data_IF_599871597986
#
_entry.id   IF_599871597986
#
_cell.length_a   1.000
_cell.length_b   1.000
_cell.length_c   1.000
_cell.angle_alpha   90.00
_cell.angle_beta   90.00
_cell.angle_gamma   90.00
#
_symmetry.space_group_name_H-M   'P 1'
#
loop_
_entity.id
_entity.type
_entity.pdbx_description
1 polymer ?
#
# COMPACT_ATOMS: atom_id res chain seq x y z
N UNK A 1 -12.59 -24.94 6.61
CA UNK A 1 -11.12 -24.66 6.74
C UNK A 1 -10.74 -23.09 6.75
N UNK A 2 -11.97 -22.19 5.94
CA UNK A 2 -12.19 -21.10 6.72
C UNK A 2 -12.23 -20.30 8.25
N UNK A 3 -13.29 -21.38 9.20
CA UNK A 3 -13.39 -21.24 10.19
C UNK A 3 -12.12 -21.36 11.26
N UNK A 4 -11.65 -22.07 10.67
CA UNK A 4 -10.47 -23.18 11.40
C UNK A 4 -9.29 -21.57 11.44
N UNK A 5 -9.26 -20.98 10.20
CA UNK A 5 -8.36 -19.66 9.68
C UNK A 5 -8.75 -18.66 10.56
N UNK A 6 -9.93 -18.26 10.48
CA UNK A 6 -10.32 -16.94 11.40
C UNK A 6 -10.05 -17.06 12.53
N UNK A 7 -10.23 -18.39 13.14
CA UNK A 7 -9.95 -18.55 14.81
C UNK A 7 -8.61 -18.46 15.04
N UNK A 8 -7.90 -19.50 14.04
CA UNK A 8 -6.36 -18.59 14.08
C UNK A 8 -6.06 -17.23 14.31
N UNK A 9 -6.55 -16.80 13.28
CA UNK A 9 -6.19 -15.04 13.19
C UNK A 9 -6.82 -14.27 14.50
N UNK A 10 -7.86 -15.03 15.38
CA UNK A 10 -8.64 -14.31 16.40
C UNK A 10 -7.65 -14.49 17.41
N UNK A 11 -7.10 -15.51 17.63
CA UNK A 11 -5.96 -16.11 18.51
C UNK A 11 -4.67 -15.13 18.82
N UNK A 12 -4.31 -14.70 17.53
CA UNK A 12 -2.65 -14.08 17.13
C UNK A 12 -3.10 -12.65 17.62
N UNK A 13 -4.44 -12.00 17.42
CA UNK A 13 -4.98 -10.64 17.71
C UNK A 13 -4.61 -10.40 19.01
N UNK A 14 -5.59 -11.43 19.76
CA UNK A 14 -5.87 -11.23 21.08
C UNK A 14 -3.94 -11.55 21.53
N UNK A 15 -3.17 -11.79 21.17
CA UNK A 15 -1.70 -11.94 21.50
C UNK A 15 -0.65 -10.17 21.56
N UNK A 16 -1.34 -9.70 20.90
CA UNK A 16 -0.78 -8.42 20.11
C UNK A 16 -0.13 -7.17 21.47
N UNK A 17 -1.02 -7.75 22.24
CA UNK A 17 -1.18 -6.06 23.48
C UNK A 17 0.13 -5.74 23.72
N UNK A 18 1.26 -6.95 24.75
CA UNK A 18 2.74 -5.96 25.00
C UNK A 18 3.36 -5.96 24.19
N UNK A 19 3.46 -6.47 23.04
CA UNK A 19 4.07 -5.83 21.58
C UNK A 19 3.30 -4.53 21.12
N UNK A 20 2.45 -3.80 21.17
CA UNK A 20 1.71 -2.82 20.41
C UNK A 20 1.83 -1.65 21.72
N UNK A 21 1.61 -2.22 23.05
CA UNK A 21 1.94 -0.93 24.04
C UNK A 21 3.01 -0.58 24.17
N UNK A 22 3.84 -2.16 24.42
CA UNK A 22 6.07 -1.48 24.00
C UNK A 22 6.39 -0.38 22.75
N UNK A 23 5.94 -0.76 21.57
CA UNK A 23 5.71 -0.02 20.43
C UNK A 23 5.17 1.73 20.50
N UNK A 24 4.00 1.39 20.79
CA UNK A 24 3.74 2.88 21.22
C UNK A 24 4.07 3.81 22.31
N UNK A 25 4.71 2.78 23.09
CA UNK A 25 4.86 4.02 24.15
C UNK A 25 6.57 3.86 23.90
N UNK A 26 7.63 3.41 22.84
CA UNK A 26 8.19 3.90 22.09
C UNK A 26 8.31 5.15 21.95
N UNK A 27 7.59 5.20 20.77
CA UNK A 27 6.88 5.77 19.58
C UNK A 27 6.17 7.35 20.38
N UNK A 28 6.74 7.70 21.64
CA UNK A 28 5.98 8.39 22.62
C UNK A 28 7.61 9.90 22.51
N UNK A 29 8.61 8.82 22.10
CA UNK A 29 9.66 10.18 22.12
C UNK A 29 9.88 10.35 20.48
N UNK A 30 10.67 11.45 20.74
CA UNK A 30 10.58 12.71 19.44
C UNK A 30 11.99 12.03 18.67
N UNK A 31 12.96 11.26 19.55
CA UNK A 31 14.02 10.58 18.55
C UNK A 31 14.20 9.51 17.99
N UNK A 32 12.35 8.82 18.24
CA UNK A 32 12.29 7.84 17.79
C UNK A 32 11.94 7.86 16.09
N UNK A 33 12.39 7.55 15.16
CA UNK A 33 12.04 7.03 14.09
C UNK A 33 10.82 6.61 13.77
N UNK A 34 9.63 7.41 13.28
CA UNK A 34 8.06 7.19 12.87
C UNK A 34 7.35 7.18 14.05
N UNK A 35 8.09 8.17 15.44
CA UNK A 35 7.01 8.49 16.04
C UNK A 35 5.76 8.94 16.20
N UNK A 36 5.08 9.23 16.50
CA UNK A 36 3.21 9.45 16.87
C UNK A 36 3.29 10.95 17.00
N UNK A 37 4.50 11.32 17.45
CA UNK A 37 3.91 13.74 18.07
C UNK A 37 4.04 14.64 16.54
N UNK A 38 3.53 13.71 15.60
CA UNK A 38 3.18 14.35 14.43
C UNK A 38 1.98 15.19 14.76
N UNK A 39 2.26 16.32 14.70
CA UNK A 39 1.09 17.34 15.01
C UNK A 39 0.80 18.09 14.09
N UNK A 40 -0.56 18.43 13.50
CA UNK A 40 -1.29 19.53 12.71
C UNK A 40 -0.33 20.88 13.17
N UNK A 41 -0.83 21.85 12.49
CA UNK A 41 -0.34 23.49 12.77
C UNK A 41 -0.89 24.03 13.97
N UNK A 42 -2.51 23.44 14.06
CA UNK A 42 -3.58 23.89 14.88
C UNK A 42 -3.27 23.10 16.39
N UNK A 43 -2.75 22.21 16.66
CA UNK A 43 -2.44 21.29 17.24
C UNK A 43 -1.23 21.11 18.06
N UNK A 44 -1.18 21.49 19.81
CA UNK A 44 -0.23 21.53 20.20
C UNK A 44 0.47 20.08 20.33
N UNK A 45 1.66 19.89 20.05
CA UNK A 45 2.49 18.30 20.26
C UNK A 45 2.41 17.93 21.90
N UNK A 46 2.28 18.48 23.22
CA UNK A 46 2.12 18.26 24.25
C UNK A 46 0.83 17.53 24.60
N UNK A 47 -0.56 18.56 23.42
CA UNK A 47 -1.72 17.46 23.80
C UNK A 47 -1.70 16.40 22.67
N UNK A 48 -1.04 15.98 22.14
CA UNK A 48 -0.87 14.75 21.38
C UNK A 48 -0.14 13.45 21.94
N UNK A 49 0.67 13.98 23.12
CA UNK A 49 1.95 13.16 23.74
C UNK A 49 0.58 12.57 24.83
N UNK A 50 -0.08 13.81 25.29
CA UNK A 50 -1.17 13.40 26.20
C UNK A 50 -2.31 12.46 26.18
N UNK A 51 -3.23 13.19 24.79
CA UNK A 51 -3.85 12.27 24.46
C UNK A 51 -3.69 10.56 23.78
N UNK A 52 -2.03 10.37 23.53
CA UNK A 52 -2.08 9.14 23.05
C UNK A 52 -1.31 8.45 24.34
N UNK A 53 -0.86 9.12 25.37
CA UNK A 53 -0.40 8.79 26.71
C UNK A 53 -1.92 7.92 27.20
N UNK A 54 -2.86 8.84 27.37
CA UNK A 54 -3.75 8.34 27.98
C UNK A 54 -4.83 7.11 27.41
N UNK A 55 -4.37 7.28 25.53
CA UNK A 55 -5.26 6.17 25.59
C UNK A 55 -4.26 4.83 25.84
N UNK A 56 -3.12 4.75 25.63
CA UNK A 56 -2.03 3.61 26.57
C UNK A 56 -3.12 2.98 26.94
N UNK A 57 -2.85 3.66 28.18
CA UNK A 57 -3.43 2.80 29.52
C UNK A 57 -4.93 2.72 29.76
N UNK A 58 -5.95 3.80 28.83
CA UNK A 58 -7.12 3.46 29.31
C UNK A 58 -8.10 3.06 28.31
N UNK A 59 -7.41 2.91 26.69
CA UNK A 59 -8.45 2.86 25.30
C UNK A 59 -7.50 1.68 24.87
N UNK A 60 -6.46 0.89 24.92
CA UNK A 60 -5.61 0.26 24.05
C UNK A 60 -6.73 -1.10 24.03
N UNK A 61 -7.45 -1.71 25.27
CA UNK A 61 -7.75 -2.72 25.05
C UNK A 61 -8.98 -2.88 24.70
N UNK A 62 -9.76 -1.91 24.38
CA UNK A 62 -11.36 -1.40 23.59
C UNK A 62 -10.17 -1.61 22.15
N UNK A 63 -9.74 -0.72 21.89
CA UNK A 63 -9.10 -0.61 20.39
C UNK A 63 -9.14 -1.99 20.03
N UNK A 64 -7.75 -2.94 21.09
CA UNK A 64 -7.78 -4.63 20.06
C UNK A 64 -9.04 -4.97 20.25
N UNK A 65 -9.50 -4.97 21.02
CA UNK A 65 -10.85 -5.50 20.57
C UNK A 65 -11.57 -5.35 19.56
N UNK A 66 -11.83 -4.16 19.06
CA UNK A 66 -12.34 -3.71 17.90
C UNK A 66 -11.46 -4.14 16.71
N UNK A 67 -10.08 -4.58 16.92
CA UNK A 67 -9.32 -4.98 15.80
C UNK A 67 -9.92 -6.51 15.91
N UNK A 68 -9.97 -7.37 16.84
CA UNK A 68 -10.77 -8.63 17.15
C UNK A 68 -11.44 -9.07 16.64
N UNK A 69 -12.66 -8.34 16.35
CA UNK A 69 -14.14 -8.22 15.43
C UNK A 69 -14.01 -7.69 14.16
N UNK A 70 -12.82 -7.17 13.91
CA UNK A 70 -12.57 -6.68 12.39
C UNK A 70 -11.60 -7.41 11.48
N UNK A 71 -11.17 -7.95 11.87
CA UNK A 71 -9.59 -8.09 11.12
C UNK A 71 -9.13 -10.16 10.65
N UNK A 72 -9.77 -10.67 11.54
CA UNK A 72 -9.95 -12.24 11.07
C UNK A 72 -10.86 -12.68 9.79
N UNK A 73 -12.15 -11.67 10.18
CA UNK A 73 -13.15 -11.86 8.63
C UNK A 73 -12.77 -11.01 7.42
N UNK A 74 -12.01 -9.90 7.49
CA UNK A 74 -11.63 -9.22 6.93
C UNK A 74 -10.97 -9.74 5.50
N UNK A 75 -11.34 -9.27 4.20
CA UNK A 75 -10.90 -9.74 2.71
C UNK A 75 -10.51 -9.04 1.66
N UNK A 76 -10.07 -9.81 1.09
CA UNK A 76 -9.52 -9.17 -0.68
C UNK A 76 -10.50 -7.76 -0.95
N UNK A 77 -11.48 -8.77 -0.79
CA UNK A 77 -13.10 -7.58 -1.41
C UNK A 77 -13.11 -6.21 -0.46
N UNK A 78 -13.28 -6.50 0.64
CA UNK A 78 -13.34 -5.75 1.68
C UNK A 78 -11.98 -4.60 1.28
N UNK A 79 -10.94 -5.05 1.03
CA UNK A 79 -9.59 -3.91 0.97
C UNK A 79 -10.18 -3.53 -0.58
N UNK A 80 -10.23 -4.32 -1.09
CA UNK A 80 -10.54 -3.17 -2.90
C UNK A 80 -11.57 -2.51 -2.97
N UNK A 81 -12.61 -2.53 -1.98
CA UNK A 81 -13.73 -1.35 -1.82
C UNK A 81 -13.50 -0.08 -0.85
N UNK A 82 -12.48 -0.22 -0.75
CA UNK A 82 -11.60 0.94 0.17
C UNK A 82 -11.17 2.02 -0.49
N UNK A 83 -11.57 3.32 -0.68
CA UNK A 83 -11.69 4.42 -1.82
C UNK A 83 -12.92 4.07 -3.07
N UNK A 84 -13.68 3.42 -2.80
CA UNK A 84 -14.63 3.70 -3.92
C UNK A 84 -15.60 4.15 -3.40
N UNK A 85 -16.99 4.66 -4.01
CA UNK A 85 -18.43 4.61 -3.98
C UNK A 85 -19.35 4.10 -2.97
N UNK A 86 -18.79 2.56 -3.41
CA UNK A 86 -19.59 1.74 -2.27
C UNK A 86 -18.34 0.92 -1.17
N UNK A 87 -17.77 1.57 -0.51
CA UNK A 87 -17.21 0.20 0.32
C UNK A 87 -18.00 -0.44 1.02
N UNK A 88 -17.81 -2.26 1.32
CA UNK A 88 -18.49 -2.84 2.12
C UNK A 88 -18.53 -2.38 3.17
N UNK A 89 -19.46 -3.29 4.33
CA UNK A 89 -19.54 -2.77 5.85
C UNK A 89 -18.57 -3.16 6.23
N UNK A 90 -17.97 -4.13 5.95
CA UNK A 90 -16.67 -5.34 6.71
C UNK A 90 -15.26 -3.79 6.33
N UNK A 91 -15.26 -3.39 5.37
CA UNK A 91 -13.98 -2.16 5.10
C UNK A 91 -15.13 -0.59 5.64
N UNK A 92 -15.89 -0.59 5.73
CA UNK A 92 -16.57 0.80 6.64
C UNK A 92 -15.66 0.30 8.39
N UNK A 93 -16.18 -0.83 8.82
CA UNK A 93 -15.87 -1.31 10.24
C UNK A 93 -14.04 -0.77 10.31
N UNK A 94 -13.49 -1.25 9.30
CA UNK A 94 -11.64 -0.74 9.29
C UNK A 94 -11.62 0.33 9.19
N UNK A 95 -12.55 1.31 8.21
CA UNK A 95 -12.12 2.43 8.52
C UNK A 95 -12.45 3.19 9.71
N UNK A 96 -13.38 2.77 10.35
CA UNK A 96 -13.90 3.50 11.60
C UNK A 96 -12.53 2.94 12.51
N UNK A 97 -11.50 2.12 12.42
CA UNK A 97 -10.26 2.09 13.46
C UNK A 97 -9.95 2.94 13.62
N UNK A 98 -9.98 4.07 12.10
CA UNK A 98 -9.15 5.18 11.97
C UNK A 98 -9.99 6.15 13.05
N UNK A 99 -10.81 6.04 12.43
CA UNK A 99 -12.11 7.30 12.78
C UNK A 99 -12.17 7.05 14.75
N UNK A 100 -11.67 6.40 14.99
CA UNK A 100 -11.83 5.51 16.55
C UNK A 100 -10.83 6.48 16.91
N UNK A 101 -9.09 6.01 16.48
CA UNK A 101 -7.92 6.58 16.72
C UNK A 101 -8.05 8.14 16.76
N UNK A 102 -8.89 8.83 15.77
CA UNK A 102 -8.80 9.96 15.59
C UNK A 102 -10.08 10.82 16.42
N UNK A 103 -10.83 10.19 17.01
CA UNK A 103 -11.44 10.78 18.74
C UNK A 103 -11.00 10.48 19.36
N UNK A 104 -10.01 9.88 19.68
CA UNK A 104 -9.28 9.27 20.90
C UNK A 104 -7.20 10.23 20.81
N UNK A 105 -7.28 11.01 19.62
CA UNK A 105 -6.43 12.25 20.04
C UNK A 105 -5.30 11.85 18.88
N UNK A 106 -5.26 10.99 18.21
CA UNK A 106 -4.34 10.46 17.23
C UNK A 106 -4.80 11.55 15.91
N UNK A 107 -3.45 12.63 15.44
CA UNK A 107 -4.24 13.22 14.29
C UNK A 107 -4.69 12.06 13.12
N UNK A 108 -5.12 12.81 12.70
CA UNK A 108 -6.01 12.18 10.98
C UNK A 108 -4.90 12.82 9.72
N UNK A 109 -5.01 12.21 9.06
CA UNK A 109 -4.31 12.28 7.26
C UNK A 109 -4.82 13.82 6.98
N UNK A 110 -6.09 14.11 7.01
CA UNK A 110 -6.94 14.88 6.38
C UNK A 110 -7.31 16.31 7.58
N UNK A 111 -6.18 16.03 9.03
CA UNK A 111 -6.15 17.26 10.12
C UNK A 111 -4.78 17.88 9.41
N UNK A 112 -3.81 17.04 8.33
CA UNK A 112 -2.91 18.09 8.14
C UNK A 112 -2.54 19.04 7.00
N UNK A 113 -3.70 18.84 6.36
CA UNK A 113 -4.12 19.66 4.55
C UNK A 113 -3.02 19.94 3.79
N UNK A 114 -2.57 18.72 3.39
CA UNK A 114 -0.72 18.97 2.71
C UNK A 114 -1.28 17.52 1.71
N UNK A 115 -0.65 17.79 0.62
CA UNK A 115 -0.51 16.69 -0.69
C UNK A 115 0.21 15.36 -0.14
N UNK A 116 -0.33 14.54 -0.56
CA UNK A 116 0.51 13.23 0.40
C UNK A 116 1.44 12.57 -0.93
N UNK A 117 2.29 11.87 0.06
CA UNK A 117 3.78 11.53 -0.39
C UNK A 117 3.95 10.29 0.00
N UNK A 118 4.45 9.36 -1.55
CA UNK A 118 4.62 8.42 -1.25
C UNK A 118 5.92 7.89 -1.72
N UNK A 119 6.59 6.95 -1.20
CA UNK A 119 8.27 6.60 -1.11
C UNK A 119 8.70 5.33 -1.34
N UNK A 120 9.21 5.27 -2.70
CA UNK A 120 9.62 3.50 -2.67
C UNK A 120 10.97 3.41 -3.26
N UNK A 121 11.33 2.00 -2.94
CA UNK A 121 12.90 2.57 -2.95
C UNK A 121 13.93 3.05 -1.59
N UNK A 122 15.57 3.02 -1.98
CA UNK A 122 16.25 3.78 -1.09
C UNK A 122 16.46 4.49 -1.21
N UNK A 123 16.74 4.98 -1.72
CA UNK A 123 16.27 6.92 -1.66
C UNK A 123 15.62 7.25 -1.39
N UNK A 124 14.36 6.93 -2.12
CA UNK A 124 13.02 7.81 -1.63
C UNK A 124 13.26 7.42 -0.10
N UNK A 125 13.14 6.51 0.25
CA UNK A 125 12.73 6.25 2.01
C UNK A 125 13.69 7.12 2.37
N UNK A 126 15.37 7.26 1.87
CA UNK A 126 15.87 8.17 2.83
C UNK A 126 15.31 9.51 2.72
N UNK A 127 15.13 10.17 1.58
CA UNK A 127 14.45 11.33 1.66
C UNK A 127 13.34 11.61 2.38
N UNK A 128 12.34 10.61 2.54
CA UNK A 128 11.48 10.25 3.39
C UNK A 128 12.23 10.37 4.92
N UNK A 129 12.69 10.78 5.32
CA UNK A 129 13.20 11.06 6.71
C UNK A 129 13.59 12.34 6.49
N UNK A 130 14.58 12.88 5.74
CA UNK A 130 14.91 14.31 5.88
C UNK A 130 14.00 15.34 5.27
N UNK A 131 12.77 14.96 4.74
CA UNK A 131 11.65 15.51 4.21
C UNK A 131 10.32 15.62 5.26
N UNK A 132 10.72 15.67 6.18
CA UNK A 132 9.76 15.73 7.96
C UNK A 132 8.20 16.60 7.60
N UNK A 133 8.40 17.77 6.82
CA UNK A 133 7.38 18.52 6.58
C UNK A 133 6.31 17.78 5.40
N UNK A 134 7.02 16.72 4.48
CA UNK A 134 6.45 16.25 3.12
C UNK A 134 5.32 14.97 3.98
N UNK A 135 3.87 15.24 4.14
CA UNK A 135 3.20 14.00 4.79
C UNK A 135 3.48 13.07 3.69
N UNK A 136 3.51 11.93 4.66
CA UNK A 136 3.62 10.55 4.83
C UNK A 136 3.07 9.81 5.95
N UNK A 137 2.49 8.51 5.00
CA UNK A 137 1.69 7.03 6.14
C UNK A 137 2.64 7.45 7.30
N UNK A 138 3.90 7.25 7.39
CA UNK A 138 4.69 7.27 8.70
C UNK A 138 4.58 8.47 9.65
N UNK A 139 4.23 9.65 9.08
CA UNK A 139 3.84 10.77 9.47
C UNK A 139 2.56 11.32 10.04
N UNK A 140 1.66 10.23 10.05
CA UNK A 140 -0.23 10.35 10.28
C UNK A 140 -0.08 9.35 11.04
N UNK A 141 -0.21 9.82 12.67
CA UNK A 141 -0.59 9.26 13.50
C UNK A 141 -1.39 8.02 13.74
N UNK A 142 -2.53 8.52 13.30
CA UNK A 142 -3.86 7.32 13.29
C UNK A 142 -3.28 6.07 12.37
N UNK A 143 -2.40 6.03 10.88
CA UNK A 143 -2.25 5.49 9.77
C UNK A 143 -1.37 4.60 10.16
N UNK A 144 -0.01 5.43 11.26
CA UNK A 144 1.31 4.62 11.81
C UNK A 144 0.84 3.26 12.86
N UNK A 145 0.12 3.61 13.57
CA UNK A 145 -0.38 2.88 14.43
C UNK A 145 -0.98 1.67 14.54
N UNK A 146 -2.11 1.36 12.69
CA UNK A 146 -2.33 0.78 12.07
C UNK A 146 -1.56 -0.57 11.47
N UNK A 147 0.05 -0.05 11.63
CA UNK A 147 0.96 -0.22 10.94
C UNK A 147 1.30 -0.94 11.81
N UNK A 148 1.94 -0.59 13.28
CA UNK A 148 2.16 -0.69 14.21
C UNK A 148 1.74 -1.89 14.81
N UNK A 149 0.12 -2.07 14.55
CA UNK A 149 -0.74 -3.12 14.79
C UNK A 149 -0.27 -4.20 14.05
N UNK A 150 -0.09 -4.24 12.78
CA UNK A 150 0.63 -5.31 11.38
C UNK A 150 1.70 -5.57 11.86
N UNK A 151 2.57 -4.72 12.68
CA UNK A 151 3.97 -5.29 13.57
C UNK A 151 3.72 -5.76 13.75
N UNK A 152 2.88 -5.66 15.41
CA UNK A 152 2.36 -6.52 16.75
C UNK A 152 2.08 -8.10 16.24
N UNK A 153 1.33 -8.09 15.25
CA UNK A 153 1.07 -9.49 14.24
C UNK A 153 1.75 -10.24 14.05
N UNK A 154 2.62 -9.66 12.77
CA UNK A 154 4.13 -10.02 12.88
C UNK A 154 5.03 -10.90 13.45
N UNK A 155 5.41 -9.89 14.87
CA UNK A 155 5.78 -10.56 16.16
C UNK A 155 5.37 -11.58 16.73
N UNK A 156 3.85 -11.79 16.31
CA UNK A 156 3.23 -12.46 17.24
C UNK A 156 3.57 -14.28 16.81
N UNK A 157 3.42 -13.98 15.19
CA UNK A 157 2.97 -14.91 14.41
C UNK A 157 4.61 -15.61 13.75
N UNK A 158 5.41 -14.36 13.56
CA UNK A 158 6.88 -15.00 13.17
C UNK A 158 7.24 -14.83 12.08
N UNK A 159 5.81 -14.70 10.81
CA UNK A 159 5.83 -15.12 9.81
C UNK A 159 4.89 -13.76 9.09
N UNK A 160 5.66 -13.56 7.44
CA UNK A 160 5.08 -12.58 7.25
C UNK A 160 3.97 -13.56 5.49
N UNK A 161 2.93 -13.20 6.19
CA UNK A 161 1.75 -14.13 4.86
C UNK A 161 0.82 -13.38 4.32
N UNK A 162 0.24 -13.89 3.40
CA UNK A 162 -1.10 -13.06 3.20
C UNK A 162 -2.00 -12.42 3.59
N UNK A 163 -2.02 -12.62 5.12
CA UNK A 163 -2.83 -11.76 6.18
C UNK A 163 -2.64 -10.49 6.00
N UNK A 164 -0.94 -10.52 6.64
CA UNK A 164 -0.28 -9.07 6.60
C UNK A 164 -0.32 -8.54 5.37
N UNK A 165 0.20 -9.03 4.25
CA UNK A 165 -0.02 -8.63 3.00
C UNK A 165 -1.42 -7.80 2.48
N UNK A 166 -2.41 -8.69 2.92
CA UNK A 166 -3.73 -7.57 2.63
C UNK A 166 -3.88 -6.48 3.87
N UNK A 167 -3.32 -6.86 4.63
CA UNK A 167 -3.46 -5.99 5.69
C UNK A 167 -2.46 -4.31 5.15
N UNK A 168 -1.56 -4.51 5.71
CA UNK A 168 -0.64 -3.33 5.10
C UNK A 168 -0.95 -3.00 4.04
N UNK A 169 -1.97 -3.55 2.50
CA UNK A 169 -1.99 -3.21 1.80
C UNK A 169 -3.49 -2.31 2.21
N UNK A 170 -4.34 -3.26 2.85
CA UNK A 170 -5.72 -1.71 3.15
C UNK A 170 -5.29 -0.55 3.67
N UNK A 171 -4.22 -0.73 4.86
CA UNK A 171 -3.69 0.75 5.45
C UNK A 171 -3.20 1.31 4.25
N UNK A 172 -2.74 1.00 3.63
CA UNK A 172 -2.10 1.90 2.27
C UNK A 172 -3.02 2.48 1.29
N UNK A 173 -4.42 2.03 1.26
CA UNK A 173 -5.53 1.80 0.65
C UNK A 173 -6.34 3.39 1.05
N UNK A 174 -6.37 3.14 2.89
CA UNK A 174 -7.02 4.52 3.47
C UNK A 174 -6.33 5.56 3.55
N UNK A 175 -4.92 5.61 3.86
CA UNK A 175 -3.84 6.28 3.77
C UNK A 175 -3.92 7.39 2.29
N UNK A 176 -3.87 6.50 1.11
CA UNK A 176 -4.39 6.62 -0.14
C UNK A 176 -5.93 7.93 -0.10
N UNK A 177 -7.15 6.87 0.37
CA UNK A 177 -8.22 7.74 -0.20
C UNK A 177 -8.33 9.25 0.91
N UNK A 178 -7.35 9.37 1.22
CA UNK A 178 -6.99 10.75 1.72
C UNK A 178 -6.49 11.78 0.85
N UNK A 179 -5.82 11.57 -0.29
CA UNK A 179 -5.18 11.91 -1.46
C UNK A 179 -6.17 13.42 -2.07
N UNK A 180 -6.00 14.03 -2.04
CA UNK A 180 -6.42 15.56 -2.83
C UNK A 180 -5.84 16.51 -3.60
N UNK A 181 -6.10 16.97 -4.67
CA UNK A 181 -5.06 17.67 -5.13
C UNK A 181 -4.15 16.87 -6.64
N UNK A 182 -3.58 16.77 -5.86
CA UNK A 182 -2.32 15.88 -6.04
C UNK A 182 -1.60 15.10 -5.54
N UNK A 183 -1.39 13.82 -5.59
CA UNK A 183 -0.31 12.81 -5.09
C UNK A 183 1.32 12.37 -5.56
N UNK A 184 1.95 12.94 -4.55
CA UNK A 184 3.31 12.68 -5.22
C UNK A 184 3.72 11.10 -5.06
N UNK A 185 4.85 10.66 -5.64
CA UNK A 185 4.82 9.99 -5.96
C UNK A 185 6.45 9.70 -6.54
N UNK A 186 7.42 9.30 -4.99
CA UNK A 186 8.73 9.04 -5.29
C UNK A 186 9.50 7.93 -5.85
N UNK A 187 9.72 7.38 -6.61
CA UNK A 187 10.53 6.33 -6.90
C UNK A 187 11.75 6.39 -7.55
N UNK A 188 12.63 5.47 -6.51
CA UNK A 188 14.08 4.89 -7.03
C UNK A 188 14.25 3.63 -7.17
N UNK A 189 15.44 3.02 -8.34
CA UNK A 189 15.35 2.07 -8.46
C UNK A 189 16.62 1.68 -7.23
N UNK A 190 16.25 0.00 -6.88
CA UNK A 190 17.22 -0.49 -6.15
C UNK A 190 18.65 -0.79 -6.73
N UNK A 191 18.11 -1.13 -7.83
CA UNK A 191 19.33 -1.46 -9.11
C UNK A 191 20.22 -0.52 -9.58
N UNK A 192 20.68 0.20 -9.61
CA UNK A 192 21.78 1.33 -9.83
C UNK A 192 22.26 1.10 -11.48
N UNK A 193 21.94 -0.14 -11.82
CA UNK A 193 22.26 -0.46 -13.50
C UNK A 193 20.96 0.14 -14.21
N UNK A 194 19.36 0.10 -13.54
CA UNK A 194 18.83 0.59 -14.45
C UNK A 194 18.03 2.33 -14.04
N UNK A 195 17.21 2.98 -14.94
CA UNK A 195 16.57 3.79 -14.04
C UNK A 195 15.01 3.57 -13.07
N UNK A 196 15.01 4.80 -12.42
CA UNK A 196 14.02 4.40 -11.73
C UNK A 196 12.84 3.90 -12.51
N UNK A 197 11.86 3.35 -11.70
CA UNK A 197 10.12 2.91 -12.27
C UNK A 197 9.60 2.20 -11.57
N UNK A 198 8.37 2.66 -11.74
CA UNK A 198 7.08 1.40 -11.07
C UNK A 198 7.44 -0.11 -11.14
N UNK A 199 7.37 -0.57 -9.63
CA UNK A 199 7.62 -1.37 -9.28
C UNK A 199 6.28 -2.57 -8.88
N UNK A 200 6.34 -3.61 -9.68
CA UNK A 200 4.76 -4.44 -9.61
C UNK A 200 5.12 -5.48 -8.59
N UNK A 201 4.22 -5.26 -7.69
CA UNK A 201 3.74 -6.49 -6.62
C UNK A 201 4.28 -5.63 -5.21
N UNK A 202 4.26 -4.69 -5.19
CA UNK A 202 4.60 -3.49 -4.02
C UNK A 202 3.40 -2.96 -3.16
N UNK A 203 3.11 -2.21 -2.31
CA UNK A 203 2.60 -1.36 -1.99
C UNK A 203 1.45 -0.32 -2.91
N UNK A 204 2.42 0.11 -3.36
CA UNK A 204 2.34 0.99 -4.15
C UNK A 204 1.47 0.74 -5.57
N UNK A 205 1.95 -0.37 -5.91
CA UNK A 205 1.20 -1.05 -7.16
C UNK A 205 -0.10 -2.01 -6.50
N UNK A 206 -0.14 -2.60 -6.10
CA UNK A 206 -1.06 -3.33 -5.29
C UNK A 206 -2.43 -2.76 -4.22
N UNK A 207 -2.06 -1.24 -3.98
CA UNK A 207 -2.96 -0.89 -2.63
C UNK A 207 -3.11 0.79 -2.72
N UNK A 208 -1.67 1.29 -3.24
CA UNK A 208 -1.70 3.06 -3.48
C UNK A 208 -2.61 3.17 -4.57
N UNK A 209 -1.55 3.02 -5.97
CA UNK A 209 -2.20 3.22 -7.13
C UNK A 209 -3.54 3.07 -7.63
N UNK A 210 -3.67 2.07 -7.74
CA UNK A 210 -5.64 1.47 -7.44
C UNK A 210 -6.25 2.21 -6.91
N UNK A 211 -6.00 2.96 -5.52
CA UNK A 211 -7.38 3.80 -4.99
C UNK A 211 -6.96 5.30 -5.52
N UNK A 212 -5.90 5.64 -5.81
CA UNK A 212 -5.22 7.08 -6.89
C UNK A 212 -6.23 7.12 -7.98
N UNK A 213 -6.07 5.88 -8.67
CA UNK A 213 -6.86 5.60 -10.34
C UNK A 213 -8.28 6.37 -9.93
N UNK A 214 -9.02 5.81 -8.84
CA UNK A 214 -10.16 5.64 -8.46
C UNK A 214 -10.57 7.19 -8.59
N UNK A 215 -9.77 7.26 -7.71
CA UNK A 215 -9.94 9.22 -6.98
C UNK A 215 -10.45 9.53 -7.74
N UNK A 216 -8.87 10.02 -8.87
CA UNK A 216 -8.78 10.53 -9.86
C UNK A 216 -9.87 10.70 -11.03
N UNK A 217 -10.47 8.73 -11.21
CA UNK A 217 -11.69 8.74 -12.24
C UNK A 217 -12.82 9.67 -11.58
N UNK A 218 -13.19 9.37 -10.25
CA UNK A 218 -13.75 10.38 -9.85
C UNK A 218 -13.75 12.02 -9.70
N UNK A 219 -12.96 12.42 -10.16
CA UNK A 219 -12.35 14.01 -9.90
C UNK A 219 -12.12 14.58 -8.66
N UNK A 220 -11.57 13.66 -7.57
CA UNK A 220 -11.58 13.76 -6.50
C UNK A 220 -9.98 14.11 -6.41
N UNK A 221 -8.90 13.67 -7.05
CA UNK A 221 -8.02 13.93 -7.39
C UNK A 221 -7.82 14.37 -9.07
N UNK A 222 -6.69 15.25 -9.18
CA UNK A 222 -6.33 16.05 -10.37
C UNK A 222 -5.13 15.18 -10.63
N UNK A 223 -3.92 15.22 -10.08
CA UNK A 223 -2.93 14.62 -10.97
C UNK A 223 -2.24 13.23 -10.06
N UNK A 224 -1.78 12.40 -10.51
CA UNK A 224 -0.43 11.85 -9.79
C UNK A 224 0.35 11.97 -10.29
N UNK A 225 1.70 13.08 -9.44
CA UNK A 225 2.58 13.31 -10.34
C UNK A 225 4.04 12.18 -9.82
N UNK A 226 4.48 11.52 -10.82
CA UNK A 226 6.26 10.56 -10.30
C UNK A 226 6.82 11.19 -10.23
N UNK A 227 7.95 11.42 -9.29
CA UNK A 227 9.47 12.04 -9.60
C UNK A 227 10.42 10.48 -9.39
N UNK A 228 11.08 10.59 -10.55
CA UNK A 228 12.06 9.52 -10.47
C UNK A 228 13.75 10.17 -10.13
N UNK A 229 14.16 9.40 -9.62
CA UNK A 229 15.64 9.30 -9.27
C UNK A 229 16.03 8.76 -9.99
N UNK A 230 17.10 10.05 -10.45
CA UNK A 230 18.52 9.59 -11.27
C UNK A 230 19.66 9.21 -10.55
N UNK A 231 20.08 8.12 -11.07
CA UNK A 231 20.97 7.28 -9.87
C UNK A 231 22.47 7.84 -10.90
N UNK A 232 22.29 7.93 -12.46
CA UNK A 232 23.87 9.30 -12.66
C UNK A 232 24.19 10.36 -12.59
N UNK A 233 22.81 11.13 -11.77
CA UNK A 233 23.33 12.57 -11.82
C UNK A 233 22.57 12.84 -10.17
N UNK A 234 22.49 11.77 -9.28
CA UNK A 234 22.17 11.96 -8.45
C UNK A 234 20.96 12.51 -7.72
N UNK A 235 20.43 12.70 -8.53
CA UNK A 235 19.20 13.93 -8.21
C UNK A 235 18.08 13.37 -8.35
N UNK A 236 16.71 14.06 -8.02
CA UNK A 236 14.98 13.68 -8.36
C UNK A 236 15.25 14.16 -9.61
N UNK A 237 14.32 13.66 -10.93
CA UNK A 237 13.83 14.77 -11.89
C UNK A 237 12.97 15.07 -11.61
N UNK A 238 12.32 16.32 -12.65
CA UNK A 238 10.68 16.92 -12.38
C UNK A 238 10.04 15.68 -12.38
N UNK A 239 8.46 16.27 -11.66
CA UNK A 239 7.30 15.18 -11.73
C UNK A 239 7.15 15.60 -13.11
N UNK A 240 6.70 14.38 -13.32
CA UNK A 240 5.65 13.66 -14.27
C UNK A 240 4.43 13.32 -13.77
N UNK A 241 3.47 14.15 -14.41
CA UNK A 241 2.22 13.59 -14.79
C UNK A 241 2.44 11.93 -15.16
N UNK A 242 1.58 11.04 -14.36
CA UNK A 242 1.05 9.27 -14.68
C UNK A 242 0.12 9.63 -16.07
N UNK A 243 -0.76 10.64 -16.49
CA UNK A 243 -1.69 10.90 -17.44
C UNK A 243 -1.70 11.84 -18.97
N UNK A 244 0.51 12.21 -18.36
CA UNK A 244 0.92 12.64 -19.70
C UNK A 244 1.19 11.55 -20.63
N UNK A 245 2.07 12.22 -21.69
CA UNK A 245 2.90 11.36 -22.91
C UNK A 245 3.80 11.10 -21.69
N UNK A 246 4.77 11.91 -21.27
CA UNK A 246 5.93 11.35 -20.42
C UNK A 246 5.71 10.21 -19.51
N UNK A 247 4.91 10.36 -18.81
CA UNK A 247 3.92 9.30 -17.76
C UNK A 247 3.63 8.38 -18.52
N UNK A 248 3.05 7.89 -19.88
CA UNK A 248 3.61 6.50 -20.74
C UNK A 248 4.55 5.91 -20.73
N UNK A 249 5.65 6.87 -21.04
CA UNK A 249 6.87 6.20 -20.78
C UNK A 249 8.00 5.94 -19.35
N UNK A 250 7.32 5.66 -18.62
CA UNK A 250 7.74 5.36 -16.82
C UNK A 250 7.69 3.97 -17.18
N UNK A 251 9.29 3.62 -17.22
CA UNK A 251 9.33 2.05 -16.56
C UNK A 251 8.65 1.22 -15.69
N UNK A 252 8.11 -0.12 -15.68
CA UNK A 252 7.25 -0.77 -15.03
C UNK A 252 8.35 -2.70 -14.59
N UNK A 253 8.53 -2.14 -13.82
CA UNK A 253 9.51 -3.85 -13.27
C UNK A 253 8.90 -4.68 -12.62
N UNK A 254 9.30 -5.54 -12.68
CA UNK A 254 8.98 -7.49 -11.93
C UNK A 254 10.14 -7.44 -11.03
N UNK A 255 10.15 -7.45 -9.88
CA UNK A 255 11.18 -7.97 -8.86
C UNK A 255 11.43 -9.12 -8.80
N UNK A 256 10.68 -10.29 -8.56
CA UNK A 256 11.29 -11.62 -9.34
C UNK A 256 11.24 -11.99 -10.29
N UNK A 257 12.00 -13.18 -10.73
CA UNK A 257 11.41 -13.90 -11.97
C UNK A 257 10.62 -14.61 -11.92
N UNK A 258 10.22 -14.31 -13.11
CA UNK A 258 8.81 -15.58 -14.17
C UNK A 258 9.15 -16.73 -14.06
N UNK A 259 8.45 -17.62 -14.31
CA UNK A 259 8.15 -18.98 -15.32
C UNK A 259 8.40 -19.24 -16.24
N UNK A 260 8.16 -18.03 -17.20
CA UNK A 260 8.11 -17.99 -18.34
C UNK A 260 9.56 -16.96 -19.27
N UNK A 261 10.48 -16.91 -17.73
CA UNK A 261 12.05 -15.85 -18.33
C UNK A 261 13.03 -16.76 -18.18
N UNK A 262 13.47 -16.87 -19.59
CA UNK A 262 15.08 -16.99 -19.62
C UNK A 262 15.81 -17.54 -18.65
N UNK A 263 16.50 -18.83 -18.72
CA UNK A 263 17.71 -18.61 -17.08
C UNK A 263 18.65 -17.53 -17.28
N UNK A 264 19.17 -17.02 -18.42
CA UNK A 264 20.11 -16.19 -18.73
C UNK A 264 19.60 -14.89 -17.74
N UNK A 265 18.50 -14.55 -17.42
CA UNK A 265 18.25 -12.94 -16.54
C UNK A 265 18.02 -13.11 -15.45
N UNK A 266 17.82 -14.75 -14.96
CA UNK A 266 18.38 -15.04 -13.49
C UNK A 266 18.61 -13.88 -12.57
N UNK A 267 20.18 -13.22 -12.96
CA UNK A 267 20.93 -12.29 -12.20
C UNK A 267 20.38 -11.31 -12.18
N UNK A 268 19.36 -10.92 -13.23
CA UNK A 268 19.00 -9.26 -12.93
C UNK A 268 17.95 -9.80 -11.86
N UNK A 269 16.96 -10.47 -11.70
CA UNK A 269 15.94 -10.36 -10.60
C UNK A 269 16.55 -10.56 -8.94
N UNK A 270 15.68 -9.85 -7.86
CA UNK A 270 15.95 -9.98 -6.56
C UNK A 270 15.77 -11.59 -5.65
N UNK A 271 16.68 -12.08 -5.28
CA UNK A 271 16.22 -13.24 -4.47
C UNK A 271 15.68 -13.15 -3.04
N UNK A 272 15.55 -13.85 -2.38
CA UNK A 272 15.10 -13.66 -1.36
C UNK A 272 16.11 -13.93 -0.41
N UNK A 273 16.60 -12.96 0.85
CA UNK A 273 17.90 -13.20 1.44
C UNK A 273 19.14 -12.63 1.12
N UNK A 274 19.35 -11.92 0.17
CA UNK A 274 20.89 -11.76 -0.52
C UNK A 274 21.88 -11.27 0.53
N UNK A 275 22.68 -11.92 0.33
CA UNK A 275 24.54 -11.06 1.17
C UNK A 275 24.67 -9.77 0.66
N UNK A 276 25.19 -8.96 1.46
CA UNK A 276 25.48 -7.41 1.61
C UNK A 276 26.26 -7.90 -0.39
N UNK A 277 27.19 -8.27 -0.30
CA UNK A 277 28.48 -8.76 -1.46
C UNK A 277 27.01 -9.01 -2.90
N UNK A 278 26.08 -9.95 -2.48
CA UNK A 278 25.01 -10.47 -3.48
C UNK A 278 24.08 -9.13 -4.11
N UNK A 279 23.94 -8.12 -2.85
CA UNK A 279 23.00 -7.21 -3.50
C UNK A 279 23.56 -6.20 -4.15
N UNK A 280 25.38 -6.00 -3.63
CA UNK A 280 26.07 -4.94 -4.43
C UNK A 280 26.04 -5.40 -6.18
N UNK A 281 26.25 -6.93 -6.28
CA UNK A 281 26.67 -7.39 -7.54
C UNK A 281 25.16 -7.54 -8.10
N UNK A 282 24.43 -7.74 -8.00
CA UNK A 282 23.13 -7.42 -7.91
C UNK A 282 22.49 -6.28 -9.03
N UNK A 283 22.60 -5.18 -8.10
CA UNK A 283 22.48 -3.63 -8.20
C UNK A 283 23.02 -3.69 -9.37
N UNK A 284 24.66 -3.72 -9.66
CA UNK A 284 25.56 -3.68 -10.67
C UNK A 284 25.04 -4.50 -12.07
N UNK A 285 24.13 -5.63 -12.10
CA UNK A 285 23.72 -6.85 -13.13
C UNK A 285 23.13 -5.96 -13.91
N UNK A 286 23.14 -6.71 -14.64
CA UNK A 286 22.48 -6.12 -16.67
C UNK A 286 20.70 -5.62 -15.74
N UNK A 287 20.64 -4.39 -16.22
CA UNK A 287 19.13 -4.34 -16.30
C UNK A 287 18.12 -5.41 -16.66
N UNK A 288 16.71 -5.29 -15.97
CA UNK A 288 15.67 -5.66 -16.09
C UNK A 288 15.01 -5.29 -17.87
N UNK A 289 14.34 -6.22 -18.06
CA UNK A 289 13.73 -6.26 -19.17
C UNK A 289 12.94 -4.83 -19.20
N UNK A 290 12.93 -4.06 -20.23
CA UNK A 290 11.90 -2.30 -19.88
C UNK A 290 10.86 -2.44 -20.74
N UNK A 291 9.65 -2.50 -19.52
CA UNK A 291 8.23 -2.45 -20.34
C UNK A 291 7.81 -1.03 -19.65
N UNK A 292 7.26 0.02 -20.78
CA UNK A 292 6.19 1.07 -19.82
C UNK A 292 4.87 0.73 -19.59
N UNK A 293 4.80 1.78 -18.70
CA UNK A 293 3.08 1.70 -18.16
C UNK A 293 2.36 2.05 -19.40
N UNK A 294 2.49 3.09 -20.00
CA UNK A 294 1.49 2.96 -21.66
C UNK A 294 1.56 1.55 -22.47
N UNK A 295 2.74 1.07 -22.86
CA UNK A 295 2.70 -0.19 -23.36
C UNK A 295 1.60 -1.22 -22.16
N UNK A 296 2.08 -0.96 -21.10
CA UNK A 296 1.05 -2.02 -20.10
C UNK A 296 -0.72 -1.94 -20.23
N UNK A 297 -0.99 -0.97 -20.49
CA UNK A 297 -2.04 -0.24 -20.43
C UNK A 297 -2.41 -0.45 -21.77
N UNK A 298 -1.81 -0.78 -22.89
CA UNK A 298 -2.64 -1.28 -24.05
C UNK A 298 -2.93 -2.95 -24.19
N UNK A 299 -1.37 -3.00 -23.61
CA UNK A 299 -1.70 -4.64 -23.12
C UNK A 299 -2.86 -5.39 -22.53
N UNK A 300 -3.31 -4.24 -21.41
CA UNK A 300 -4.36 -4.39 -20.44
C UNK A 300 -5.68 -4.35 -21.06
N UNK A 301 -5.83 -3.55 -21.91
CA UNK A 301 -6.49 -2.90 -22.79
C UNK A 301 -7.39 -4.55 -23.96
N UNK A 302 -6.23 -4.93 -24.69
CA UNK A 302 -6.42 -5.62 -25.79
C UNK A 302 -6.99 -6.81 -24.94
N UNK A 303 -6.45 -7.33 -23.89
CA UNK A 303 -6.66 -8.31 -23.31
C UNK A 303 -7.94 -8.11 -22.41
N UNK A 304 -8.90 -6.77 -22.27
CA UNK A 304 -10.03 -6.97 -21.45
C UNK A 304 -11.35 -7.08 -23.26
N UNK A 305 -10.74 -6.29 -23.73
CA UNK A 305 -11.48 -6.17 -25.34
C UNK A 305 -11.84 -7.10 -25.66
N UNK A 306 -10.52 -8.85 -25.89
CA UNK A 306 -11.09 -10.58 -25.64
C UNK A 306 -11.75 -10.80 -24.87
N UNK A 307 -11.61 -11.01 -23.86
CA UNK A 307 -12.73 -11.18 -22.21
C UNK A 307 -14.25 -10.88 -22.75
N UNK A 308 -14.60 -9.55 -23.33
CA UNK A 308 -15.44 -8.85 -23.55
C UNK A 308 -16.18 -10.31 -24.69
N UNK A 309 -15.14 -9.48 -25.53
CA UNK A 309 -16.09 -10.52 -26.90
C UNK A 309 -15.79 -12.24 -26.79
N UNK A 310 -15.12 -12.26 -25.95
CA UNK A 310 -15.23 -13.86 -25.70
C UNK A 310 -16.60 -14.04 -24.85
N UNK A 311 -17.13 -13.41 -23.72
CA UNK A 311 -18.22 -13.64 -23.33
C UNK A 311 -19.51 -13.40 -23.89
N UNK A 312 -19.54 -12.35 -24.79
CA UNK A 312 -20.83 -12.44 -26.11
C UNK A 312 -21.19 -13.16 -26.87
N UNK A 313 -19.82 -13.82 -27.08
CA UNK A 313 -20.05 -15.53 -28.25
C UNK A 313 -20.29 -16.56 -26.90
N UNK A 314 -20.04 -16.47 -26.09
CA UNK A 314 -20.48 -17.39 -25.02
C UNK A 314 -22.08 -17.39 -24.71
N UNK A 315 -22.66 -16.05 -24.55
CA UNK A 315 -23.84 -15.54 -24.31
C UNK A 315 -25.14 -15.60 -25.54
N UNK A 316 -24.43 -16.06 -27.03
CA UNK A 316 -24.94 -15.67 -27.81
C UNK A 316 -25.45 -17.61 -28.06
N UNK A 317 -25.10 -18.45 -27.33
CA UNK A 317 -25.40 -19.83 -27.35
C UNK A 317 -26.04 -20.96 -26.48
N UNK A 318 -26.85 -20.52 -25.32
CA UNK A 318 -27.79 -21.13 -24.63
C UNK A 318 -29.19 -21.37 -25.50
N UNK A 319 -29.90 -21.67 -26.71
CA UNK A 319 -30.81 -22.21 -26.79
C UNK A 319 -31.10 -23.12 -28.18
N UNK A 320 -30.21 -23.74 -28.25
CA UNK A 320 -30.62 -24.77 -29.14
C UNK A 320 -30.66 -26.57 -28.71
N UNK A 321 -31.33 -26.11 -27.73
CA UNK A 321 -32.05 -28.02 -27.41
C UNK A 321 -33.31 -27.68 -26.30
N UNK A 322 -34.20 -27.40 -27.62
CA UNK A 322 -35.70 -28.97 -27.11
C UNK A 322 -36.82 -28.23 -27.88
N UNK A 323 -36.91 -29.07 -29.15
CA UNK A 323 -37.77 -28.95 -29.56
C UNK A 323 -37.65 -30.47 -30.43
N UNK A 324 -37.85 -31.32 -30.43
CA UNK A 324 -37.99 -33.12 -30.93
C UNK A 324 -39.54 -33.51 -30.13
N UNK A 325 -40.66 -33.02 -31.12
CA UNK A 325 -42.41 -33.23 -31.07
C UNK A 325 -41.97 -34.81 -31.02
N UNK A 326 -42.81 -35.66 -29.43
CA UNK A 326 -43.39 -36.79 -29.68
C UNK A 326 -44.33 -36.77 -30.63
N UNK A 327 -44.55 -38.32 -31.55
CA UNK A 327 -45.47 -38.51 -32.25
C UNK A 327 -44.98 -40.20 -31.74
#
# INVERSE_FOLDING_TARGET
MKAHKENLKAKIISKIKPFLKEEMQAKLDENVRWTYISHPEHMEKSNVISAISYFIENKLDEFIDLCQDILPSFTQIDSESIGTEHPTEMAKKFIDLFDYLEKNGFPGATSFKKPVNFWSGEVAKKKAFEAVHELSDSQVPSISIIFDVCRAIYKVQQTYDDFIILFTCSISRVFSSYAFNVANVYISSEKKSESAGITVSNNFWLAELPTLMKLHERQLLQDIQIHLYDHHREQWNNPVSLFSKEGYEIPVRRRSLHPLDSKELTDRFKTINMSREEKERWANSQPRPNLTYGKLKIIAQIWRERTKQKKSKDTEFPNAKTSMSLV
#
